data_IF_249147037689
#
_entry.id   IF_249147037689
#
_cell.length_a   1.000
_cell.length_b   1.000
_cell.length_c   1.000
_cell.angle_alpha   90.00
_cell.angle_beta   90.00
_cell.angle_gamma   90.00
#
_symmetry.space_group_name_H-M   'P 1'
#
loop_
_entity.id
_entity.type
_entity.pdbx_description
1 polymer ?
#
# COMPACT_ATOMS: atom_id res chain seq x y z
N UNK A 1 -12.53 5.39 -5.87
CA UNK A 1 -11.63 6.61 -5.04
C UNK A 1 -10.40 5.89 -3.89
N UNK A 2 -9.08 6.65 -4.07
CA UNK A 2 -7.92 6.12 -3.15
C UNK A 2 -8.32 5.74 -2.06
N UNK A 3 -8.62 6.39 -0.83
CA UNK A 3 -9.06 5.95 0.59
C UNK A 3 -9.35 4.32 0.55
N UNK A 4 -10.97 4.86 -0.09
CA UNK A 4 -11.60 3.29 0.00
C UNK A 4 -11.01 1.98 -0.79
N UNK A 5 -10.01 2.37 -1.94
CA UNK A 5 -8.92 1.79 -2.35
C UNK A 5 -7.81 1.04 -1.30
N UNK A 6 -7.27 2.17 -0.77
CA UNK A 6 -6.01 2.06 0.35
C UNK A 6 -7.03 0.85 1.98
N UNK A 7 -8.12 1.25 1.72
CA UNK A 7 -8.74 0.29 2.99
C UNK A 7 -8.73 -0.77 2.71
N UNK A 8 -9.61 -1.36 1.50
CA UNK A 8 -9.42 -2.73 0.74
C UNK A 8 -8.22 -3.43 0.61
N UNK A 9 -7.40 -2.94 0.36
CA UNK A 9 -5.86 -3.15 0.37
C UNK A 9 -5.35 -3.49 1.48
N UNK A 10 -4.82 -2.53 2.30
CA UNK A 10 -4.72 -2.64 3.91
C UNK A 10 -5.42 -4.33 4.50
N UNK A 11 -7.00 -4.27 4.30
CA UNK A 11 -7.73 -5.68 4.46
C UNK A 11 -6.97 -6.55 4.35
N UNK A 12 -6.40 -7.07 2.64
CA UNK A 12 -6.30 -7.80 1.92
C UNK A 12 -5.01 -7.89 2.64
N UNK A 13 -3.96 -7.20 2.29
CA UNK A 13 -2.60 -7.19 3.55
C UNK A 13 -2.55 -7.76 4.50
N UNK A 14 -3.07 -7.20 5.84
CA UNK A 14 -3.40 -7.85 7.19
C UNK A 14 -3.75 -9.21 6.75
N UNK A 15 -4.82 -9.59 6.66
CA UNK A 15 -5.08 -10.88 6.38
C UNK A 15 -4.13 -12.08 5.79
N UNK A 16 -3.24 -11.20 4.70
CA UNK A 16 -2.17 -12.40 4.14
C UNK A 16 -1.39 -12.09 4.59
N UNK A 17 -0.71 -11.60 5.48
CA UNK A 17 0.54 -11.28 6.34
C UNK A 17 0.50 -12.48 7.58
N UNK A 18 -0.91 -12.36 7.93
CA UNK A 18 -0.85 -13.01 8.94
C UNK A 18 -0.67 -14.72 8.67
N UNK A 19 -0.90 -15.42 7.19
CA UNK A 19 -0.38 -16.67 7.34
C UNK A 19 1.29 -16.40 7.07
N UNK A 20 2.15 -15.47 6.83
CA UNK A 20 3.62 -15.69 6.80
C UNK A 20 3.58 -16.26 7.81
N UNK A 21 4.92 -17.32 7.61
CA UNK A 21 5.84 -18.24 8.64
C UNK A 21 6.02 -17.31 9.72
N UNK A 22 6.23 -17.65 10.86
CA UNK A 22 6.37 -16.96 11.95
C UNK A 22 7.91 -16.14 12.18
N UNK A 23 8.77 -16.35 11.67
CA UNK A 23 10.37 -16.20 11.96
C UNK A 23 9.98 -14.55 10.29
N UNK A 24 9.22 -14.93 9.68
CA UNK A 24 9.18 -13.67 9.03
C UNK A 24 7.97 -12.63 9.26
N UNK A 25 6.96 -12.96 10.17
CA UNK A 25 5.91 -12.02 10.38
C UNK A 25 6.27 -10.84 11.30
N UNK A 26 6.94 -11.26 11.72
CA UNK A 26 7.67 -9.65 12.70
C UNK A 26 8.52 -8.94 11.99
N UNK A 27 8.89 -9.38 10.62
CA UNK A 27 10.05 -8.35 10.35
C UNK A 27 9.28 -7.91 8.72
N UNK A 28 9.03 -9.05 8.09
CA UNK A 28 8.66 -8.41 6.84
C UNK A 28 6.84 -7.96 6.82
N UNK A 29 6.32 -8.70 7.30
CA UNK A 29 5.10 -8.81 7.54
C UNK A 29 4.63 -7.66 8.46
N UNK A 30 5.15 -6.96 9.48
CA UNK A 30 5.31 -5.93 10.16
C UNK A 30 5.20 -4.71 9.11
N UNK A 31 6.28 -4.92 8.52
CA UNK A 31 6.88 -3.73 7.49
C UNK A 31 5.61 -3.54 6.70
N UNK A 32 5.40 -4.37 5.79
CA UNK A 32 4.14 -4.39 5.00
C UNK A 32 3.00 -3.55 5.60
N UNK A 33 2.42 -4.22 7.16
CA UNK A 33 1.14 -3.82 7.38
C UNK A 33 1.64 -2.24 8.12
N UNK A 34 3.19 -1.70 8.52
CA UNK A 34 3.46 -0.56 8.75
C UNK A 34 2.80 0.31 7.82
N UNK A 35 3.42 -0.22 6.77
CA UNK A 35 4.06 0.84 5.56
C UNK A 35 2.01 1.19 4.53
N UNK A 36 1.48 0.20 4.59
CA UNK A 36 0.22 0.39 3.92
C UNK A 36 -0.59 0.91 5.33
N UNK A 37 -0.66 1.09 6.23
CA UNK A 37 -1.43 1.94 7.75
C UNK A 37 -0.50 3.65 7.05
N UNK A 38 0.40 3.76 7.08
CA UNK A 38 1.08 4.98 6.35
C UNK A 38 0.51 5.47 5.55
N UNK A 39 0.25 4.47 4.44
CA UNK A 39 -0.52 5.04 3.00
C UNK A 39 -2.03 5.28 3.22
N UNK A 40 -2.85 4.53 4.28
CA UNK A 40 -4.14 4.94 4.82
C UNK A 40 -3.79 6.28 5.60
N UNK A 41 -3.22 6.71 6.58
CA UNK A 41 -3.46 7.69 7.05
C UNK A 41 -2.77 9.11 6.59
N UNK A 42 -1.94 8.34 5.30
CA UNK A 42 -1.85 9.82 4.68
C UNK A 42 -3.00 10.36 3.61
N UNK A 43 -3.81 9.38 3.20
CA UNK A 43 -4.71 9.44 2.00
C UNK A 43 -6.00 10.31 3.42
N UNK A 44 -5.82 9.86 4.19
CA UNK A 44 -6.89 10.43 5.22
C UNK A 44 -6.72 11.61 5.81
N UNK A 45 -5.37 11.79 5.49
CA UNK A 45 -4.98 13.38 5.98
C UNK A 45 -5.48 14.59 5.13
N UNK A 46 -4.86 13.69 3.85
CA UNK A 46 -4.95 14.37 2.76
C UNK A 46 -6.28 15.06 2.62
N UNK A 47 -7.24 14.45 2.30
CA UNK A 47 -8.62 14.38 2.50
C UNK A 47 -8.87 15.29 3.31
N UNK A 48 -8.83 15.55 4.42
CA UNK A 48 -9.22 16.82 5.32
C UNK A 48 -7.86 18.38 5.00
N UNK A 49 -6.58 18.34 4.74
CA UNK A 49 -5.80 19.22 4.65
C UNK A 49 -6.41 19.87 3.61
N UNK A 50 -6.03 21.24 3.35
CA UNK A 50 -6.30 22.73 2.84
C UNK A 50 -4.98 21.92 1.61
N UNK A 51 -3.87 22.12 2.03
CA UNK A 51 -2.95 21.67 0.96
C UNK A 51 -2.41 20.03 1.57
N UNK A 52 -3.09 19.56 0.09
CA UNK A 52 -2.74 17.90 0.14
C UNK A 52 -1.41 17.70 -0.70
N UNK A 53 -0.56 18.04 -0.86
CA UNK A 53 0.50 18.00 -1.79
C UNK A 53 1.60 16.89 -0.76
N UNK A 54 1.87 17.24 0.12
CA UNK A 54 2.89 16.54 1.09
C UNK A 54 2.33 15.37 1.36
N UNK A 55 1.24 15.31 1.75
CA UNK A 55 0.15 14.03 2.21
C UNK A 55 0.01 12.99 0.88
N UNK A 56 -0.02 13.53 -0.53
CA UNK A 56 -0.16 12.48 -1.52
C UNK A 56 0.95 12.03 -1.75
N UNK A 57 2.11 12.78 -1.69
CA UNK A 57 3.43 12.65 -1.94
C UNK A 57 3.98 11.63 -1.05
N UNK A 58 3.97 11.60 0.40
CA UNK A 58 3.78 10.62 1.18
C UNK A 58 3.51 9.40 0.78
N UNK A 59 2.03 9.24 0.29
CA UNK A 59 1.43 8.16 0.10
C UNK A 59 1.68 7.22 -0.96
N UNK A 60 2.26 8.64 -2.00
CA UNK A 60 2.85 7.57 -3.28
C UNK A 60 4.01 6.92 -2.98
N UNK A 61 4.90 7.51 -2.22
CA UNK A 61 6.42 7.03 -1.66
C UNK A 61 6.12 5.99 -1.47
N UNK A 62 5.03 5.59 -0.30
CA UNK A 62 4.89 4.42 0.64
C UNK A 62 4.33 3.64 -0.25
N UNK A 63 3.48 3.64 -0.86
CA UNK A 63 3.14 2.57 -2.36
C UNK A 63 4.21 2.22 -3.25
N UNK A 64 5.32 2.92 -2.93
CA UNK A 64 6.49 2.34 -4.32
C UNK A 64 7.53 1.40 -3.15
N UNK A 65 7.57 1.43 -1.83
CA UNK A 65 8.34 0.78 -1.02
C UNK A 65 7.10 -0.83 -0.97
N UNK A 66 5.73 -0.38 -0.95
CA UNK A 66 4.97 -1.90 -0.78
C UNK A 66 4.93 -2.28 -1.84
N UNK A 67 5.19 -2.40 -3.39
CA UNK A 67 5.28 -2.74 -3.92
C UNK A 67 6.61 -4.04 -3.94
N UNK A 68 7.81 -3.16 -3.68
CA UNK A 68 8.90 -3.90 -3.27
C UNK A 68 8.99 -5.06 -2.24
N UNK A 69 8.31 -4.46 -1.04
CA UNK A 69 7.63 -5.55 0.07
C UNK A 69 6.86 -6.86 -0.62
N UNK A 70 6.45 -6.06 -0.95
CA UNK A 70 4.99 -7.66 -1.72
C UNK A 70 6.21 -9.04 -2.56
N UNK A 71 6.90 -7.89 -3.36
CA UNK A 71 7.75 -8.86 -4.18
C UNK A 71 8.67 -9.46 -3.60
N UNK A 72 9.16 -9.24 -2.50
CA UNK A 72 10.57 -10.02 -1.24
C UNK A 72 9.04 -10.73 -0.64
N UNK A 73 7.93 -10.55 -0.27
CA UNK A 73 7.57 -11.88 -0.09
C UNK A 73 7.29 -13.05 -1.15
N UNK A 74 7.11 -12.75 -1.97
CA UNK A 74 6.94 -13.96 -3.69
C UNK A 74 8.37 -14.39 -3.90
N UNK A 75 9.12 -13.58 -3.73
CA UNK A 75 10.04 -14.36 -4.01
C UNK A 75 10.89 -15.30 -2.80
N UNK A 76 10.80 -14.78 -1.33
CA UNK A 76 10.50 -15.90 -0.09
C UNK A 76 10.02 -16.70 0.25
N UNK A 77 8.72 -16.66 -1.33
CA UNK A 77 8.13 -18.19 -1.20
C UNK A 77 7.07 -17.97 -0.37
N UNK A 78 6.46 -16.85 0.39
CA UNK A 78 5.23 -16.17 1.34
C UNK A 78 4.23 -16.38 0.60
N UNK A 79 4.17 -15.85 -0.54
CA UNK A 79 3.37 -15.34 -1.73
C UNK A 79 3.13 -15.47 -2.85
N UNK A 80 1.84 -16.16 -3.06
CA UNK A 80 2.08 -17.59 -4.28
C UNK A 80 2.18 -16.49 -5.28
N UNK A 81 2.75 -16.62 -6.68
CA UNK A 81 2.76 -15.98 -8.28
C UNK A 81 1.27 -15.65 -8.47
N UNK A 82 0.33 -16.18 -8.08
CA UNK A 82 -1.43 -15.85 -8.60
C UNK A 82 -1.43 -14.52 -7.14
N UNK A 83 -1.14 -14.90 -5.97
CA UNK A 83 -1.70 -14.17 -5.01
C UNK A 83 -0.77 -12.14 -5.41
N UNK A 84 0.79 -12.56 -5.48
CA UNK A 84 1.54 -11.61 -5.97
C UNK A 84 0.85 -10.75 -6.97
N UNK A 85 0.20 -11.68 -8.29
CA UNK A 85 -0.33 -11.07 -9.39
C UNK A 85 -1.66 -10.02 -9.09
N UNK A 86 -2.24 -10.60 -7.68
CA UNK A 86 -3.52 -9.80 -7.64
C UNK A 86 -3.04 -8.93 -7.02
N UNK A 87 -2.06 -8.41 -5.93
CA UNK A 87 -1.89 -7.38 -5.25
C UNK A 87 -0.56 -6.48 -5.80
N UNK A 88 -0.48 -6.77 -6.82
CA UNK A 88 0.67 -5.77 -7.26
C UNK A 88 -0.23 -5.20 -8.37
N UNK A 89 -1.10 -5.95 -9.00
CA UNK A 89 -2.27 -5.20 -9.47
C UNK A 89 -2.86 -3.62 -8.54
N UNK A 90 -3.03 -4.51 -7.49
CA UNK A 90 -4.31 -3.47 -6.48
C UNK A 90 -3.03 -2.22 -6.39
N UNK A 91 -1.73 -2.73 -5.85
CA UNK A 91 -1.22 -1.57 -5.67
C UNK A 91 -1.12 -0.22 -6.98
N UNK A 92 -0.42 -0.76 -8.09
CA UNK A 92 -0.51 -0.20 -9.05
C UNK A 92 -1.66 0.73 -9.22
N UNK A 93 -3.05 0.15 -9.03
CA UNK A 93 -4.34 0.89 -9.36
C UNK A 93 -4.03 1.52 -8.09
N UNK A 94 -3.60 1.82 -7.11
CA UNK A 94 -4.21 2.25 -5.69
C UNK A 94 -3.16 3.61 -6.50
N UNK A 95 -2.06 3.62 -6.73
CA UNK A 95 -0.85 4.36 -7.36
C UNK A 95 -1.64 5.29 -8.21
N UNK A 96 -1.87 4.44 -9.16
CA UNK A 96 -2.55 5.80 -10.42
C UNK A 96 -3.75 6.66 -9.52
N UNK A 97 -4.64 6.18 -9.00
CA UNK A 97 -5.62 7.02 -7.92
C UNK A 97 -4.95 8.34 -7.50
N UNK A 98 -4.21 7.40 -6.13
CA UNK A 98 -3.17 8.82 -5.82
C UNK A 98 -2.35 10.04 -6.96
N UNK A 99 -2.00 9.51 -8.08
CA UNK A 99 -1.22 10.55 -8.92
C UNK A 99 -2.56 11.17 -9.75
N UNK A 100 -3.69 10.30 -9.62
CA UNK A 100 -4.57 11.21 -10.32
C UNK A 100 -5.29 12.41 -9.35
N UNK A 101 -5.25 12.00 -8.33
CA UNK A 101 -5.60 12.78 -7.14
C UNK A 101 -4.37 14.24 -7.29
N UNK A 102 -2.99 13.97 -6.62
CA UNK A 102 -1.88 14.70 -7.04
C UNK A 102 -2.14 15.45 -8.14
N UNK A 103 -2.82 15.27 -9.67
CA UNK A 103 -3.01 16.02 -10.61
C UNK A 103 -3.98 17.12 -10.50
N UNK A 104 -5.18 16.52 -9.89
CA UNK A 104 -6.25 17.64 -9.78
C UNK A 104 -5.25 18.60 -8.74
N UNK A 105 -4.66 18.29 -7.52
CA UNK A 105 -4.37 19.33 -6.85
C UNK A 105 -3.56 20.40 -7.93
N UNK A 106 -2.60 20.02 -8.46
CA UNK A 106 -1.46 20.71 -9.48
C UNK A 106 -2.60 21.88 -10.46
N UNK A 107 -3.79 21.33 -11.03
CA UNK A 107 -4.20 21.80 -11.71
C UNK A 107 -5.08 23.25 -10.76
#
# INVERSE_FOLDING_TARGET
>A
MAVTKAYDVLLWLMNHVGKFPRSHRFVLGDRIESRMLSVLEALVLAAYARDKRDHLRQANGDVQVLRLLVRAGKDLGFTSAKQYEFISRELVDLGRQIGGWTKAQAG
#
